data_IF_295395248965
#
_entry.id   IF_295395248965
#
_cell.length_a   1.000
_cell.length_b   1.000
_cell.length_c   1.000
_cell.angle_alpha   90.00
_cell.angle_beta   90.00
_cell.angle_gamma   90.00
#
_symmetry.space_group_name_H-M   'P 1'
#
loop_
_entity.id
_entity.type
_entity.pdbx_description
1 polymer ?
#
# COMPACT_ATOMS: atom_id res chain seq x y z
N UNK A 1 -34.32 9.71 6.07
CA UNK A 1 -32.93 10.49 5.55
C UNK A 1 -32.15 9.13 5.63
N UNK A 2 -31.51 8.00 5.05
CA UNK A 2 -30.92 7.00 5.26
C UNK A 2 -29.18 7.50 5.79
N UNK A 3 -28.55 7.02 6.53
CA UNK A 3 -26.97 6.93 7.15
C UNK A 3 -27.03 5.72 6.12
N UNK A 4 -25.83 6.29 4.93
CA UNK A 4 -24.76 5.80 4.57
C UNK A 4 -23.57 5.40 4.52
N UNK A 5 -23.40 5.29 5.79
CA UNK A 5 -21.88 5.43 6.52
C UNK A 5 -21.11 4.42 5.91
N UNK A 6 -20.66 4.00 5.03
CA UNK A 6 -19.87 3.38 4.23
C UNK A 6 -18.41 3.37 4.90
N UNK A 7 -17.62 3.73 6.08
CA UNK A 7 -16.54 3.61 6.84
C UNK A 7 -17.06 3.46 8.25
N UNK A 8 -16.56 2.43 8.86
CA UNK A 8 -16.41 2.03 10.29
C UNK A 8 -15.37 1.95 11.13
N UNK A 9 -14.88 2.76 12.06
CA UNK A 9 -14.03 2.83 12.81
C UNK A 9 -13.60 1.32 13.93
N UNK A 10 -12.88 0.56 13.81
CA UNK A 10 -12.34 -0.28 14.84
C UNK A 10 -10.97 -0.56 15.16
N UNK A 11 -10.67 -0.50 16.31
CA UNK A 11 -9.51 -0.11 17.05
C UNK A 11 -8.87 1.40 16.51
N UNK A 12 -9.50 2.20 16.56
CA UNK A 12 -8.33 3.24 15.87
C UNK A 12 -8.05 3.21 14.56
N UNK A 13 -8.52 2.87 13.96
CA UNK A 13 -8.58 2.59 12.16
C UNK A 13 -9.83 2.76 11.90
N UNK A 14 -9.61 3.48 10.27
CA UNK A 14 -10.92 3.51 9.17
C UNK A 14 -10.72 2.12 8.58
N UNK A 15 -12.10 1.69 8.37
CA UNK A 15 -11.99 0.37 7.86
C UNK A 15 -13.52 0.76 6.55
N UNK A 16 -13.20 0.31 5.35
CA UNK A 16 -13.96 0.69 4.18
C UNK A 16 -14.66 -0.84 3.97
N UNK A 17 -15.77 -0.61 4.06
CA UNK A 17 -16.93 -1.59 3.46
C UNK A 17 -17.10 -1.35 2.02
N UNK A 18 -16.39 -2.51 1.53
CA UNK A 18 -16.58 -2.77 0.13
C UNK A 18 -18.09 -3.26 -0.62
N UNK A 19 -18.99 -2.65 -0.98
CA UNK A 19 -20.39 -2.99 -1.20
C UNK A 19 -20.17 -3.19 -3.00
N UNK A 20 -20.11 -4.69 -3.01
CA UNK A 20 -19.70 -5.13 -4.76
C UNK A 20 -21.23 -4.50 -5.71
N UNK A 21 -20.71 -4.04 -6.36
CA UNK A 21 -22.13 -3.40 -7.26
C UNK A 21 -22.59 -4.54 -8.02
N UNK A 22 -23.70 -5.32 -7.75
CA UNK A 22 -24.17 -6.59 -8.56
C UNK A 22 -25.03 -5.91 -9.37
N UNK A 23 -24.98 -6.39 -10.42
CA UNK A 23 -26.25 -5.97 -11.86
C UNK A 23 -26.68 -7.10 -11.66
N UNK A 24 -27.98 -7.08 -11.73
CA UNK A 24 -29.29 -8.01 -11.82
C UNK A 24 -28.47 -9.01 -12.96
N UNK A 25 -28.39 -10.61 -12.49
CA UNK A 25 -28.55 -11.57 -13.17
C UNK A 25 -29.30 -12.38 -12.65
N UNK A 26 -30.35 -13.68 -12.89
CA UNK A 26 -31.22 -13.98 -11.79
C UNK A 26 -30.28 -15.25 -11.53
N UNK A 27 -30.92 -15.35 -10.44
CA UNK A 27 -30.48 -16.86 -9.68
C UNK A 27 -29.49 -17.48 -9.57
N UNK A 28 -28.59 -17.45 -8.42
CA UNK A 28 -27.70 -18.53 -7.65
C UNK A 28 -27.34 -18.15 -6.70
N UNK A 29 -27.90 -18.57 -5.56
CA UNK A 29 -26.56 -19.15 -4.37
C UNK A 29 -25.68 -17.95 -3.52
N UNK A 30 -26.09 -17.60 -2.55
CA UNK A 30 -25.26 -16.78 -1.67
C UNK A 30 -24.16 -17.71 -1.01
N UNK A 31 -23.35 -17.74 -1.87
CA UNK A 31 -21.94 -17.96 -0.87
C UNK A 31 -21.18 -17.21 -0.31
N UNK A 32 -21.36 -16.89 0.68
CA UNK A 32 -20.79 -16.15 1.99
C UNK A 32 -18.92 -16.67 1.86
N UNK A 33 -18.75 -15.90 0.90
CA UNK A 33 -17.25 -15.29 0.74
C UNK A 33 -16.59 -14.80 2.29
N UNK A 34 -15.30 -15.67 2.33
CA UNK A 34 -14.81 -14.80 3.37
C UNK A 34 -14.12 -13.70 3.47
N UNK A 35 -14.63 -12.36 3.91
CA UNK A 35 -14.39 -11.05 3.32
C UNK A 35 -12.83 -10.60 4.08
N UNK A 36 -11.59 -11.74 3.94
CA UNK A 36 -10.78 -11.28 4.45
C UNK A 36 -9.74 -10.44 3.84
N UNK A 37 -9.63 -10.81 2.49
CA UNK A 37 -8.75 -10.37 1.05
C UNK A 37 -8.13 -8.90 1.05
N UNK A 38 -8.88 -8.49 1.33
CA UNK A 38 -8.87 -7.03 1.16
C UNK A 38 -7.75 -6.22 2.17
N UNK A 39 -8.17 -6.54 3.51
CA UNK A 39 -7.04 -6.03 4.41
C UNK A 39 -5.88 -6.40 4.13
N UNK A 40 -5.09 -7.91 3.83
CA UNK A 40 -3.62 -8.14 3.66
C UNK A 40 -3.13 -7.22 2.97
N UNK A 41 -3.77 -6.33 1.79
CA UNK A 41 -3.20 -5.83 0.75
C UNK A 41 -2.14 -4.45 1.57
N UNK A 42 -3.15 -3.60 2.22
CA UNK A 42 -2.89 -2.27 3.14
C UNK A 42 -1.95 -3.10 4.22
N UNK A 43 -1.93 -4.09 5.00
CA UNK A 43 -0.99 -4.24 5.62
C UNK A 43 0.78 -4.68 5.34
N UNK A 44 0.39 -4.64 4.01
CA UNK A 44 1.92 -5.29 3.35
C UNK A 44 2.81 -4.06 3.35
N UNK A 45 3.89 -4.03 3.82
CA UNK A 45 5.30 -2.62 3.99
C UNK A 45 5.82 -2.71 2.57
N UNK A 46 5.25 -1.28 2.22
CA UNK A 46 6.09 -0.58 0.77
C UNK A 46 7.28 -0.01 0.96
N UNK A 47 8.50 -0.56 -0.06
CA UNK A 47 9.49 0.91 0.04
C UNK A 47 9.28 0.98 -2.21
N UNK A 48 9.65 2.17 -1.51
CA UNK A 48 9.12 2.93 -3.04
C UNK A 48 10.83 4.04 -2.80
N UNK A 49 11.66 3.83 -3.92
CA UNK A 49 12.34 4.46 -4.10
C UNK A 49 12.41 5.82 -5.94
N UNK A 50 13.36 7.03 -5.50
CA UNK A 50 12.92 7.04 -6.67
C UNK A 50 15.00 8.27 -7.47
N UNK A 51 15.54 8.12 -8.16
CA UNK A 51 16.29 9.31 -8.79
C UNK A 51 15.63 10.73 -9.16
N UNK A 52 16.16 11.90 -8.72
CA UNK A 52 15.47 12.88 -9.05
C UNK A 52 15.98 13.49 -10.64
N UNK A 53 17.08 12.67 -10.86
CA UNK A 53 17.27 13.24 -12.44
C UNK A 53 17.22 12.17 -13.48
N UNK A 54 16.09 11.09 -12.80
CA UNK A 54 15.85 9.94 -13.38
C UNK A 54 14.90 10.78 -15.22
N UNK A 55 15.33 10.62 -16.29
CA UNK A 55 15.33 11.00 -17.21
C UNK A 55 14.16 10.10 -18.47
N UNK A 56 13.73 8.88 -17.71
CA UNK A 56 12.60 8.03 -18.38
C UNK A 56 11.23 8.24 -17.73
N UNK A 57 11.63 8.36 -16.38
CA UNK A 57 10.11 8.28 -15.22
C UNK A 57 10.23 9.40 -14.58
N UNK A 58 9.42 10.33 -14.84
CA UNK A 58 9.50 11.77 -14.07
C UNK A 58 9.14 11.40 -12.93
N UNK A 59 10.50 12.14 -11.69
CA UNK A 59 9.75 11.98 -10.25
C UNK A 59 8.47 12.21 -9.29
N UNK A 60 7.68 13.42 -10.09
CA UNK A 60 6.36 13.74 -10.33
C UNK A 60 5.61 12.19 -9.74
N UNK A 61 5.78 11.16 -10.30
CA UNK A 61 5.33 9.94 -10.80
C UNK A 61 5.42 9.69 -9.62
N UNK A 62 6.21 9.73 -9.26
CA UNK A 62 6.88 8.83 -7.31
C UNK A 62 6.67 9.59 -6.32
N UNK A 63 5.95 10.87 -6.08
CA UNK A 63 5.73 11.67 -5.19
C UNK A 63 4.01 11.26 -5.36
N UNK A 64 3.37 10.06 -5.73
CA UNK A 64 2.85 9.32 -5.54
C UNK A 64 2.39 8.42 -4.28
N UNK A 65 3.65 8.61 -4.09
CA UNK A 65 3.21 7.34 -3.00
C UNK A 65 2.72 8.36 -1.61
N UNK A 66 2.69 9.54 -1.68
CA UNK A 66 1.04 10.25 -0.60
C UNK A 66 -0.52 9.65 -0.69
N UNK A 67 -0.36 8.92 -1.72
CA UNK A 67 -1.52 8.38 -2.22
C UNK A 67 -1.77 7.25 -1.89
N UNK A 68 -0.80 6.36 -1.75
CA UNK A 68 -0.13 5.16 -1.21
C UNK A 68 -0.62 5.23 0.25
N UNK A 69 -0.08 6.11 0.84
CA UNK A 69 -0.16 6.38 2.61
C UNK A 69 -1.84 7.21 3.01
N UNK A 70 -2.37 7.66 2.13
CA UNK A 70 -4.26 8.11 2.00
C UNK A 70 -4.82 6.60 1.97
N UNK A 71 -4.36 5.93 1.27
CA UNK A 71 -5.05 4.56 1.33
C UNK A 71 -4.24 3.94 2.42
N UNK A 72 -3.87 4.48 3.33
CA UNK A 72 -3.74 3.43 4.68
C UNK A 72 -2.41 2.38 4.54
N UNK A 73 -1.70 2.22 3.45
CA UNK A 73 -0.29 1.52 3.89
C UNK A 73 0.57 1.91 3.96
N UNK A 74 1.20 1.44 4.40
CA UNK A 74 2.58 1.22 5.42
C UNK A 74 3.65 1.67 4.25
N UNK A 75 4.19 2.71 4.02
CA UNK A 75 5.00 3.11 2.63
C UNK A 75 6.44 3.92 3.58
N UNK A 76 7.77 3.53 3.01
CA UNK A 76 9.00 3.99 2.95
C UNK A 76 9.27 4.57 1.72
N UNK A 77 9.31 5.74 1.81
CA UNK A 77 9.63 6.78 0.31
C UNK A 77 11.13 7.41 0.70
N UNK A 78 12.03 6.91 -0.42
CA UNK A 78 13.65 7.40 -0.75
C UNK A 78 13.88 7.89 -1.90
N UNK A 79 14.43 9.07 -1.61
CA UNK A 79 14.24 10.09 -2.98
C UNK A 79 16.21 10.61 -3.06
N UNK A 80 16.57 9.93 -4.09
CA UNK A 80 18.16 10.34 -4.49
C UNK A 80 18.42 11.36 -5.36
N UNK A 81 19.31 11.66 -4.73
CA UNK A 81 19.84 13.25 -5.52
C UNK A 81 19.90 13.03 -7.21
N UNK A 82 20.85 11.67 -7.34
CA UNK A 82 21.51 11.01 -8.90
C UNK A 82 21.22 9.05 -8.75
N UNK A 83 21.54 8.82 -9.81
CA UNK A 83 21.51 7.83 -10.22
C UNK A 83 20.48 7.19 -11.38
N UNK A 84 19.99 8.06 -12.07
CA UNK A 84 19.07 7.94 -13.32
C UNK A 84 18.40 7.09 -13.23
N UNK A 85 17.82 5.94 -13.62
CA UNK A 85 16.18 5.24 -14.37
C UNK A 85 16.47 4.25 -13.63
N UNK A 86 17.73 3.64 -13.08
CA UNK A 86 18.14 2.10 -12.82
C UNK A 86 17.87 2.44 -11.27
N UNK A 87 18.52 1.38 -10.38
CA UNK A 87 18.06 1.36 -8.96
C UNK A 87 19.31 2.25 -8.27
N UNK A 88 19.04 2.92 -7.67
CA UNK A 88 20.37 3.85 -7.56
C UNK A 88 21.12 3.13 -6.59
N UNK A 89 22.70 2.69 -7.03
CA UNK A 89 23.56 2.03 -6.36
C UNK A 89 25.16 2.92 -6.11
N UNK A 90 25.54 2.64 -5.13
CA UNK A 90 25.58 1.67 -3.94
C UNK A 90 24.16 1.67 -3.08
N UNK A 91 24.05 2.80 -2.60
CA UNK A 91 23.21 3.53 -1.69
C UNK A 91 21.35 3.00 -1.88
N UNK A 92 20.94 2.76 -2.88
CA UNK A 92 19.84 2.44 -2.65
C UNK A 92 19.48 0.66 -2.52
N UNK A 93 20.28 0.22 -3.36
CA UNK A 93 20.13 -1.28 -2.82
C UNK A 93 20.86 -1.22 -1.21
N UNK A 94 21.17 -1.20 -0.74
CA UNK A 94 21.45 -0.96 0.92
C UNK A 94 20.12 -0.68 1.43
N UNK A 95 19.69 0.53 1.15
CA UNK A 95 18.38 0.82 1.66
C UNK A 95 17.12 -0.26 1.38
N UNK A 96 17.34 -0.87 0.89
CA UNK A 96 16.21 -1.88 0.12
C UNK A 96 16.71 -3.00 1.48
N UNK A 97 18.14 -3.89 1.72
CA UNK A 97 18.09 -4.51 2.46
C UNK A 97 17.80 -4.18 4.06
N UNK A 98 18.40 -2.83 4.38
CA UNK A 98 17.51 -1.99 5.74
C UNK A 98 16.18 -2.36 5.89
N UNK A 99 15.22 -2.05 4.60
CA UNK A 99 13.82 -2.06 5.02
C UNK A 99 13.36 -3.56 4.86
N UNK A 100 13.81 -4.26 4.31
CA UNK A 100 13.15 -6.01 4.15
C UNK A 100 13.84 -6.14 5.85
N UNK A 101 14.66 -5.87 6.61
CA UNK A 101 15.48 -6.40 8.13
C UNK A 101 14.34 -6.00 8.62
N UNK A 102 14.26 -4.97 9.11
CA UNK A 102 13.12 -3.87 9.20
C UNK A 102 11.74 -4.16 9.32
N UNK A 103 11.50 -4.88 8.57
CA UNK A 103 10.07 -5.81 8.06
C UNK A 103 9.90 -7.01 9.07
N UNK A 104 11.17 -7.49 8.89
CA UNK A 104 11.15 -8.79 9.34
C UNK A 104 11.38 -9.05 10.83
N UNK A 105 12.30 -8.03 11.18
CA UNK A 105 12.47 -7.62 12.65
C UNK A 105 10.71 -7.66 13.14
N UNK A 106 10.21 -6.16 13.09
CA UNK A 106 8.73 -5.73 13.54
C UNK A 106 7.65 -7.14 13.35
N UNK A 107 7.79 -7.77 12.21
CA UNK A 107 6.76 -8.76 12.66
C UNK A 107 7.32 -10.17 13.36
N UNK A 108 8.42 -10.11 14.08
CA UNK A 108 8.75 -11.08 14.90
C UNK A 108 8.68 -10.92 16.21
N UNK A 109 8.27 -9.20 16.71
CA UNK A 109 8.29 -8.72 17.52
C UNK A 109 6.44 -8.99 18.36
N UNK A 110 5.83 -10.12 17.94
CA UNK A 110 4.31 -10.57 17.90
C UNK A 110 4.40 -12.24 18.56
N UNK A 111 5.32 -12.36 19.44
CA UNK A 111 4.69 -13.55 20.56
C UNK A 111 4.83 -13.46 21.20
#
# INVERSE_FOLDING_TARGET
MADNTVWSIVRNRLHYNHKMINTPTDQAETTLVPSDSSTFILETPIFLSHSRDDDVVPITNGKNSLTLEKLGMVVSWKQYKDGGHWVNEPQGVDDIVVFIRDVVESGSTKK
#
